data_IF_165650732040
#
_entry.id   IF_165650732040
#
_cell.length_a   1.000
_cell.length_b   1.000
_cell.length_c   1.000
_cell.angle_alpha   90.00
_cell.angle_beta   90.00
_cell.angle_gamma   90.00
#
_symmetry.space_group_name_H-M   'P 1'
#
loop_
_entity.id
_entity.type
_entity.pdbx_description
1 polymer ?
#
# COMPACT_ATOMS: atom_id res chain seq x y z
N UNK A 1 27.24 -13.64 13.68
CA UNK A 1 28.50 -13.32 12.16
C UNK A 1 27.48 -14.13 10.82
N UNK A 2 27.31 -15.46 11.07
CA UNK A 2 26.75 -15.97 9.98
C UNK A 2 25.73 -15.59 9.66
N UNK A 3 24.53 -15.04 10.48
CA UNK A 3 23.14 -14.64 10.34
C UNK A 3 23.29 -13.33 9.46
N UNK A 4 23.94 -12.75 9.93
CA UNK A 4 24.43 -11.34 9.12
C UNK A 4 24.91 -11.32 7.41
N UNK A 5 26.01 -12.10 7.56
CA UNK A 5 26.33 -12.71 6.05
C UNK A 5 25.21 -13.05 5.47
N UNK A 6 24.48 -13.71 5.80
CA UNK A 6 23.22 -14.38 5.08
C UNK A 6 21.89 -13.34 4.60
N UNK A 7 22.07 -12.40 5.57
CA UNK A 7 21.33 -10.99 5.39
C UNK A 7 21.95 -10.53 4.45
N UNK A 8 22.71 -10.13 4.46
CA UNK A 8 23.63 -9.43 3.45
C UNK A 8 23.89 -9.53 2.42
N UNK A 9 23.94 -11.02 2.11
CA UNK A 9 23.64 -11.75 0.41
C UNK A 9 22.38 -12.23 0.36
N UNK A 10 21.46 -12.03 1.12
CA UNK A 10 20.25 -11.88 0.21
C UNK A 10 19.91 -10.33 0.19
N UNK A 11 20.10 -9.61 0.64
CA UNK A 11 19.96 -7.81 -0.11
C UNK A 11 20.77 -8.12 -0.69
N UNK A 12 21.87 -8.70 -1.59
CA UNK A 12 22.77 -8.31 -2.94
C UNK A 12 22.41 -9.30 -3.47
N UNK A 13 21.14 -10.04 -3.86
CA UNK A 13 20.49 -10.34 -4.67
C UNK A 13 19.98 -9.51 -5.96
N UNK A 14 21.56 -9.31 -7.02
CA UNK A 14 21.61 -8.69 -7.65
C UNK A 14 20.93 -7.60 -8.90
N UNK A 15 19.76 -8.61 -8.79
CA UNK A 15 18.95 -8.26 -10.05
C UNK A 15 17.46 -8.14 -9.71
N UNK A 16 17.38 -7.32 -8.86
CA UNK A 16 16.01 -6.73 -7.97
C UNK A 16 16.05 -5.30 -7.08
N UNK A 17 15.98 -4.34 -7.29
CA UNK A 17 15.72 -3.23 -6.24
C UNK A 17 14.08 -3.17 -5.97
N UNK A 18 14.00 -3.26 -4.41
CA UNK A 18 13.25 -3.52 -3.88
C UNK A 18 13.36 -1.86 -3.23
N UNK A 19 12.57 -1.20 -3.43
CA UNK A 19 11.42 0.42 -2.46
C UNK A 19 10.69 0.66 -2.32
N UNK A 20 10.19 0.89 -0.98
CA UNK A 20 9.13 1.34 0.04
C UNK A 20 9.17 2.70 0.12
N UNK A 21 8.18 3.18 -0.67
CA UNK A 21 7.81 5.02 -0.78
C UNK A 21 6.66 4.48 0.32
N UNK A 22 6.74 6.32 0.99
CA UNK A 22 5.58 7.06 1.67
C UNK A 22 5.50 7.97 0.83
N UNK A 23 4.10 8.14 -0.15
CA UNK A 23 3.82 9.17 -1.08
C UNK A 23 3.47 10.23 0.19
N UNK A 24 3.09 9.87 1.21
CA UNK A 24 2.50 11.00 2.44
C UNK A 24 2.89 10.25 3.77
N UNK A 25 2.51 10.95 4.83
CA UNK A 25 2.79 10.28 6.29
C UNK A 25 1.12 10.60 7.06
N UNK A 26 0.40 11.26 6.23
CA UNK A 26 -0.77 11.60 6.53
C UNK A 26 -1.91 10.57 6.34
N UNK A 27 -2.70 10.42 6.92
CA UNK A 27 -3.67 9.49 7.20
C UNK A 27 -5.07 9.83 7.54
N UNK A 28 -6.11 9.08 6.31
CA UNK A 28 -7.35 9.08 7.21
C UNK A 28 -8.36 8.67 8.31
N UNK A 29 -7.67 7.61 9.20
CA UNK A 29 -7.75 7.16 9.68
C UNK A 29 -7.17 6.94 11.00
N UNK A 30 -7.90 7.15 11.96
CA UNK A 30 -6.98 7.20 13.85
C UNK A 30 -7.28 5.64 14.36
N UNK A 31 -6.24 4.83 14.11
CA UNK A 31 -6.39 3.43 14.05
C UNK A 31 -5.26 3.21 15.68
N UNK A 32 -6.35 2.99 16.80
CA UNK A 32 -5.65 2.73 17.96
C UNK A 32 -4.20 2.00 18.13
N UNK A 33 -3.99 1.11 17.42
CA UNK A 33 -2.57 0.83 17.16
C UNK A 33 -1.49 1.07 16.17
N UNK A 34 -2.31 2.36 15.56
CA UNK A 34 -1.19 2.56 14.87
C UNK A 34 0.14 3.26 15.24
N UNK A 35 1.39 2.81 14.72
CA UNK A 35 2.60 3.07 15.62
C UNK A 35 2.64 4.57 14.65
N UNK A 36 2.86 5.14 13.61
CA UNK A 36 2.76 6.20 13.39
C UNK A 36 2.09 7.29 13.61
N UNK A 37 2.22 7.84 15.01
CA UNK A 37 1.33 8.32 16.30
C UNK A 37 1.42 10.11 16.21
N UNK A 38 2.11 10.31 15.31
CA UNK A 38 2.12 11.88 14.87
C UNK A 38 2.03 11.42 13.20
N UNK A 39 0.33 12.05 12.86
CA UNK A 39 0.09 11.97 11.54
C UNK A 39 0.60 13.41 11.28
N UNK A 40 1.23 13.40 10.12
CA UNK A 40 1.81 14.90 9.66
C UNK A 40 1.50 15.04 7.99
N UNK A 41 0.59 16.53 7.85
CA UNK A 41 0.07 16.40 7.08
C UNK A 41 1.64 16.88 6.08
N UNK A 42 1.98 15.76 5.51
CA UNK A 42 3.84 15.63 5.35
C UNK A 42 3.44 15.02 3.69
N UNK A 43 3.81 15.79 2.43
CA UNK A 43 3.48 14.74 1.62
C UNK A 43 4.82 15.19 0.14
N UNK A 44 5.24 13.39 0.15
CA UNK A 44 6.40 13.99 -0.82
C UNK A 44 6.66 14.81 -1.82
N UNK A 45 7.59 15.82 -1.36
CA UNK A 45 8.02 16.65 -2.59
C UNK A 45 8.65 16.86 -4.11
N UNK A 46 8.70 17.53 -5.08
CA UNK A 46 8.94 17.17 -6.25
C UNK A 46 10.86 16.83 -6.26
N UNK A 47 11.48 17.75 -5.05
CA UNK A 47 12.79 17.47 -4.42
C UNK A 47 12.93 16.21 -4.55
N UNK A 48 11.99 15.41 -3.52
CA UNK A 48 12.20 14.48 -3.02
C UNK A 48 11.90 13.03 -4.32
N UNK A 49 10.79 13.56 -5.55
CA UNK A 49 10.76 12.55 -6.21
C UNK A 49 11.98 12.41 -7.12
N UNK A 50 12.48 13.61 -7.02
CA UNK A 50 14.30 13.67 -8.27
C UNK A 50 14.74 13.37 -7.79
N UNK A 51 15.31 13.15 -6.28
CA UNK A 51 16.41 12.07 -5.80
C UNK A 51 16.22 11.12 -5.72
N UNK A 52 14.62 10.43 -6.00
CA UNK A 52 14.52 9.00 -5.92
C UNK A 52 14.62 8.64 -7.69
N UNK A 53 14.44 9.42 -8.73
CA UNK A 53 15.08 9.54 -9.91
C UNK A 53 16.41 9.30 -9.83
N UNK A 54 16.88 10.11 -9.37
CA UNK A 54 18.65 9.86 -9.45
C UNK A 54 18.87 8.09 -8.76
N UNK A 55 18.40 8.33 -7.67
CA UNK A 55 18.89 7.10 -6.68
C UNK A 55 18.49 5.71 -7.98
N UNK A 56 17.60 5.74 -8.61
CA UNK A 56 17.48 4.27 -9.12
C UNK A 56 18.01 4.49 -10.35
N UNK A 57 18.26 6.15 -11.21
CA UNK A 57 19.64 5.83 -12.22
C UNK A 57 20.71 5.27 -11.72
N UNK A 58 21.57 5.91 -10.21
CA UNK A 58 23.03 5.10 -9.83
C UNK A 58 22.59 3.65 -10.45
N UNK A 59 21.96 3.02 -10.28
CA UNK A 59 21.89 1.14 -10.51
C UNK A 59 21.61 0.96 -11.82
N UNK A 60 22.67 1.46 -12.10
CA UNK A 60 22.57 1.27 -13.60
C UNK A 60 22.41 -0.55 -14.14
N UNK A 61 22.68 -1.32 -13.93
CA UNK A 61 22.99 -3.02 -13.48
C UNK A 61 21.71 -3.53 -13.20
N UNK A 62 20.84 -3.23 -12.55
CA UNK A 62 19.46 -3.20 -12.07
C UNK A 62 18.16 -3.26 -12.90
N UNK A 63 17.60 -4.27 -13.68
CA UNK A 63 16.62 -3.70 -14.69
C UNK A 63 15.67 -4.19 -13.54
N UNK A 64 15.33 -4.57 -12.52
CA UNK A 64 13.90 -4.72 -12.41
C UNK A 64 13.84 -4.41 -11.19
N UNK A 65 12.70 -3.86 -10.38
CA UNK A 65 12.65 -2.87 -9.56
C UNK A 65 11.57 -2.97 -9.05
N UNK A 66 10.98 -3.19 -8.38
CA UNK A 66 9.52 -3.46 -7.04
C UNK A 66 9.15 -2.32 -5.89
N UNK A 67 8.46 -1.54 -6.69
CA UNK A 67 7.80 -0.80 -5.50
C UNK A 67 6.97 -0.66 -4.54
N UNK A 68 7.11 -0.49 -3.67
CA UNK A 68 5.06 -0.50 -2.54
C UNK A 68 5.48 0.77 -1.99
N UNK A 69 3.95 0.95 -2.46
CA UNK A 69 3.91 2.35 -2.31
C UNK A 69 2.88 1.59 -0.83
N UNK A 70 3.47 3.00 0.74
CA UNK A 70 3.40 2.60 2.07
C UNK A 70 3.18 4.10 2.43
N UNK A 71 2.61 4.11 3.92
CA UNK A 71 3.31 5.14 4.67
C UNK A 71 1.64 5.14 5.36
N UNK A 72 1.23 6.63 6.18
CA UNK A 72 -0.17 6.93 6.78
C UNK A 72 -1.19 6.23 5.67
N UNK A 73 -1.74 6.89 4.59
CA UNK A 73 -2.89 6.53 3.43
C UNK A 73 -2.14 6.97 2.37
N UNK A 74 -1.44 5.70 1.69
CA UNK A 74 -0.72 6.60 -0.03
C UNK A 74 -1.57 6.87 -0.46
N UNK A 75 -3.09 6.27 -0.64
CA UNK A 75 -3.75 6.90 -1.20
C UNK A 75 -4.26 8.63 -1.60
N UNK A 76 -3.84 8.89 -0.37
CA UNK A 76 -3.38 10.43 0.07
C UNK A 76 -2.86 11.54 -0.42
N UNK A 77 -1.79 10.44 -1.29
CA UNK A 77 -0.59 11.16 -1.94
C UNK A 77 -1.11 10.58 -3.54
N UNK A 78 -1.78 10.74 -3.59
CA UNK A 78 -2.05 9.65 -5.49
C UNK A 78 -1.49 10.51 -6.29
N UNK A 79 -1.78 12.14 -5.83
CA UNK A 79 -0.52 13.30 -7.09
C UNK A 79 0.72 12.37 -7.12
N UNK A 80 1.62 12.16 -5.76
CA UNK A 80 2.85 11.88 -5.94
C UNK A 80 2.83 10.88 -6.31
N UNK A 81 2.13 9.87 -6.10
CA UNK A 81 2.59 8.16 -6.46
C UNK A 81 2.46 8.56 -8.07
N UNK A 82 1.16 9.18 -8.61
CA UNK A 82 1.08 9.21 -10.37
C UNK A 82 2.38 10.25 -10.43
N UNK A 83 3.38 11.65 -10.08
CA UNK A 83 4.51 12.38 -10.72
C UNK A 83 4.81 11.32 -10.44
N UNK A 84 5.82 10.51 -9.37
CA UNK A 84 7.05 9.89 -9.43
C UNK A 84 6.59 8.51 -10.64
N UNK A 85 5.48 7.79 -10.49
CA UNK A 85 5.23 6.86 -11.45
C UNK A 85 5.79 7.17 -13.10
N UNK A 86 4.93 8.48 -13.14
CA UNK A 86 5.50 9.30 -14.80
C UNK A 86 6.83 9.43 -14.77
N UNK A 87 7.97 9.64 -13.82
CA UNK A 87 9.13 9.65 -14.31
C UNK A 87 9.89 8.68 -14.06
N UNK A 88 9.32 7.59 -13.45
CA UNK A 88 9.91 6.28 -13.05
C UNK A 88 9.82 5.62 -14.95
N UNK A 89 8.49 5.56 -15.28
CA UNK A 89 8.59 4.80 -16.30
C UNK A 89 9.53 5.58 -17.34
N UNK A 90 10.01 6.60 -17.64
CA UNK A 90 11.05 7.50 -18.51
C UNK A 90 12.53 7.12 -18.88
N UNK A 91 12.93 6.18 -17.14
CA UNK A 91 14.15 5.67 -17.19
C UNK A 91 14.29 4.17 -18.15
N UNK A 92 15.45 4.34 -19.32
CA UNK A 92 15.37 3.75 -20.04
C UNK A 92 15.99 2.34 -19.31
N UNK A 93 15.31 0.86 -19.88
CA UNK A 93 16.19 -0.38 -19.63
C UNK A 93 15.75 -0.85 -17.99
N UNK A 94 14.45 -0.09 -17.60
CA UNK A 94 13.95 -0.54 -16.33
C UNK A 94 12.59 -1.22 -16.28
N UNK A 95 12.42 -2.35 -16.03
CA UNK A 95 11.09 -2.98 -15.90
C UNK A 95 10.52 -2.41 -14.40
N UNK A 96 9.11 -2.11 -14.07
CA UNK A 96 8.66 -2.12 -13.10
C UNK A 96 7.95 -2.60 -12.59
N UNK A 97 7.80 -3.06 -11.51
CA UNK A 97 6.20 -3.86 -10.19
C UNK A 97 5.73 -2.89 -9.99
N UNK A 98 4.55 -3.01 -9.53
CA UNK A 98 3.93 -2.09 -8.27
C UNK A 98 2.98 -3.21 -6.99
N UNK A 99 3.03 -2.54 -5.74
CA UNK A 99 2.18 -2.73 -5.08
C UNK A 99 1.88 -2.04 -4.38
N UNK A 100 0.62 -2.00 -3.13
CA UNK A 100 0.30 -1.08 -2.53
C UNK A 100 -0.40 -1.45 -1.05
N UNK A 101 0.04 -1.32 0.08
CA UNK A 101 -0.55 -1.09 0.97
C UNK A 101 -1.61 0.05 1.81
N UNK A 102 -2.87 -0.40 1.81
CA UNK A 102 -3.45 0.88 2.12
C UNK A 102 -4.56 0.14 3.02
N UNK A 103 -5.66 1.42 3.51
CA UNK A 103 -6.70 0.94 4.17
C UNK A 103 -8.07 0.67 3.35
N UNK A 104 -7.92 0.83 1.66
CA UNK A 104 -8.87 0.80 0.97
C UNK A 104 -9.98 1.60 0.89
N UNK A 105 -9.79 2.26 1.77
CA UNK A 105 -11.09 3.88 2.19
C UNK A 105 -11.70 4.46 0.91
N UNK A 106 -10.15 5.14 0.55
CA UNK A 106 -9.90 5.95 -0.90
C UNK A 106 -10.23 5.10 -2.28
N UNK A 107 -10.16 4.23 -2.43
CA UNK A 107 -10.38 3.17 -4.03
C UNK A 107 -11.61 4.19 -4.23
N UNK A 108 -11.71 4.36 -5.49
CA UNK A 108 -12.49 5.12 -6.18
C UNK A 108 -12.22 4.54 -8.11
N UNK A 109 -13.29 4.66 -8.88
CA UNK A 109 -13.00 4.47 -9.81
C UNK A 109 -11.81 5.00 -11.00
N UNK A 110 -11.58 6.59 -10.35
CA UNK A 110 -10.24 7.24 -10.65
C UNK A 110 -9.31 6.68 -10.64
N UNK A 111 -8.72 6.07 -9.05
CA UNK A 111 -7.66 5.52 -8.43
C UNK A 111 -7.65 4.10 -9.10
N UNK A 112 -8.66 3.29 -9.45
CA UNK A 112 -8.82 2.03 -10.45
C UNK A 112 -8.07 2.20 -11.66
N UNK A 113 -8.18 3.20 -12.35
CA UNK A 113 -8.17 3.36 -13.60
C UNK A 113 -6.13 3.96 -13.55
N UNK A 114 -5.50 4.45 -12.18
CA UNK A 114 -4.57 4.60 -12.87
C UNK A 114 -3.97 3.75 -12.18
N UNK A 115 -4.51 2.85 -10.88
CA UNK A 115 -3.56 0.97 -10.74
C UNK A 115 -3.58 0.66 -12.27
N UNK A 116 -4.75 0.08 -13.09
CA UNK A 116 -4.77 -0.35 -14.09
C UNK A 116 -3.40 0.55 -15.27
N UNK A 117 -3.05 1.66 -15.44
CA UNK A 117 -2.43 1.97 -16.08
C UNK A 117 -1.49 2.18 -15.52
N UNK A 118 -0.70 1.95 -14.24
CA UNK A 118 0.93 1.13 -13.49
C UNK A 118 0.68 0.04 -13.43
N UNK A 119 -0.17 -0.51 -14.23
CA UNK A 119 0.15 -2.48 -14.01
C UNK A 119 0.28 -2.71 -12.40
N UNK A 120 -0.26 -2.38 -11.64
CA UNK A 120 -0.76 -2.91 -10.47
C UNK A 120 -0.79 -4.08 -10.27
N UNK A 121 0.13 -4.90 -9.61
CA UNK A 121 -0.19 -5.87 -9.52
C UNK A 121 -0.97 -6.71 -8.22
N UNK A 122 -0.51 -6.16 -7.04
CA UNK A 122 -1.17 -6.38 -5.84
C UNK A 122 -1.47 -5.36 -5.30
N UNK A 123 -2.65 -5.34 -4.34
CA UNK A 123 -2.87 -4.62 -3.27
C UNK A 123 -3.33 -5.24 -1.63
N UNK A 124 -2.62 -4.92 -0.88
CA UNK A 124 -2.95 -5.25 0.33
C UNK A 124 -3.68 -4.42 1.12
N UNK A 125 -4.98 -4.45 1.58
CA UNK A 125 -6.49 -3.79 2.58
C UNK A 125 -6.20 -4.42 4.05
N UNK A 126 -6.30 -3.69 4.75
CA UNK A 126 -6.02 -4.09 6.56
C UNK A 126 -7.90 -4.21 6.71
N UNK A 127 -8.10 -5.50 7.38
CA UNK A 127 -9.53 -5.60 8.09
C UNK A 127 -9.22 -6.14 9.06
N UNK A 128 -9.65 -5.70 10.65
CA UNK A 128 -9.60 -5.74 11.37
C UNK A 128 -10.75 -6.56 12.48
N UNK A 129 -11.70 -6.77 11.87
CA UNK A 129 -12.56 -8.06 12.46
C UNK A 129 -13.58 -7.67 11.55
N UNK A 130 -14.83 -7.95 12.22
CA UNK A 130 -16.27 -8.26 11.51
C UNK A 130 -16.68 -6.48 11.55
N UNK A 131 -17.72 -5.76 11.29
CA UNK A 131 -18.10 -4.53 11.18
C UNK A 131 -18.20 -4.01 12.53
N UNK A 132 -18.15 -4.29 13.79
CA UNK A 132 -18.66 -3.70 14.90
C UNK A 132 -17.14 -3.52 14.92
N UNK A 133 -16.39 -4.64 15.67
CA UNK A 133 -15.04 -4.55 15.64
C UNK A 133 -13.89 -3.57 14.33
N UNK A 134 -13.68 -3.62 13.65
CA UNK A 134 -13.73 -2.72 12.63
C UNK A 134 -13.74 -1.65 13.14
N UNK A 135 -15.14 -1.11 13.03
CA UNK A 135 -15.33 0.56 12.93
C UNK A 135 -15.23 1.00 14.51
N UNK A 136 -14.58 -0.01 15.54
CA UNK A 136 -14.16 0.39 16.64
C UNK A 136 -12.79 1.06 16.54
N UNK A 137 -12.18 0.23 15.73
CA UNK A 137 -10.58 -0.48 16.03
C UNK A 137 -10.39 1.18 14.68
N UNK A 138 -10.58 1.52 14.04
CA UNK A 138 -10.42 1.76 12.40
C UNK A 138 -11.02 3.04 12.11
N UNK A 139 -11.56 4.04 12.84
CA UNK A 139 -12.38 4.95 12.68
C UNK A 139 -11.99 6.52 11.62
N UNK A 140 -12.56 7.27 11.62
CA UNK A 140 -12.19 8.43 10.57
C UNK A 140 -12.94 9.47 11.67
N UNK A 141 -12.52 10.69 11.36
CA UNK A 141 -13.09 11.87 11.83
C UNK A 141 -14.70 12.40 11.69
N UNK A 142 -15.41 12.15 10.20
CA UNK A 142 -16.13 12.11 9.92
C UNK A 142 -17.12 10.79 9.14
N UNK A 143 -16.58 9.65 9.54
CA UNK A 143 -17.77 8.63 9.46
C UNK A 143 -17.58 7.61 10.39
N UNK A 144 -18.44 6.57 10.46
CA UNK A 144 -17.98 5.89 11.96
C UNK A 144 -18.17 4.07 11.27
N UNK A 145 -19.09 4.40 9.22
CA UNK A 145 -18.51 3.02 8.86
C UNK A 145 -17.82 2.73 7.91
N UNK A 146 -16.47 2.56 8.18
CA UNK A 146 -15.49 2.00 7.90
C UNK A 146 -15.24 1.46 7.11
N UNK A 147 -16.06 -0.09 7.79
CA UNK A 147 -16.20 -1.21 7.58
C UNK A 147 -16.67 -1.04 5.53
N UNK A 148 -17.82 -0.90 6.02
CA UNK A 148 -18.79 -1.06 4.78
C UNK A 148 -18.30 -0.44 3.78
N UNK A 149 -17.59 0.57 3.95
CA UNK A 149 -17.23 1.62 2.70
C UNK A 149 -15.68 1.00 2.21
N UNK A 150 -15.16 0.05 2.83
CA UNK A 150 -14.04 -0.38 3.04
C UNK A 150 -14.35 -2.14 1.51
N UNK A 151 -15.07 -2.75 2.45
CA UNK A 151 -15.75 -3.78 1.73
C UNK A 151 -16.30 -3.15 -0.12
N UNK A 152 -17.30 -2.20 0.10
CA UNK A 152 -17.88 -1.77 -1.24
C UNK A 152 -16.81 -1.38 -2.69
N UNK A 153 -15.55 -0.67 -1.80
CA UNK A 153 -14.29 -0.54 -1.89
C UNK A 153 -13.47 -1.56 -3.12
N UNK A 154 -13.46 -3.05 -2.05
CA UNK A 154 -12.77 -3.99 -2.44
C UNK A 154 -13.50 -4.74 -3.55
N UNK A 155 -15.23 -4.96 -3.29
CA UNK A 155 -16.08 -5.39 -4.69
C UNK A 155 -15.62 -4.81 -5.90
N UNK A 156 -15.87 -3.22 -5.89
CA UNK A 156 -15.60 -2.35 -6.69
C UNK A 156 -14.20 -2.91 -7.47
N UNK A 157 -13.09 -2.64 -6.83
CA UNK A 157 -11.68 -2.93 -7.22
C UNK A 157 -12.08 -4.13 -7.99
N UNK A 158 -12.80 -5.80 -7.20
CA UNK A 158 -12.63 -7.15 -7.56
C UNK A 158 -12.76 -7.37 -9.25
N UNK A 159 -14.36 -6.42 -9.24
CA UNK A 159 -14.87 -6.50 -10.26
C UNK A 159 -14.49 -5.65 -11.68
N UNK A 160 -13.89 -4.24 -11.39
CA UNK A 160 -13.35 -2.78 -12.39
C UNK A 160 -11.71 -4.17 -12.67
N UNK A 161 -10.58 -4.59 -11.95
CA UNK A 161 -9.81 -4.59 -12.28
C UNK A 161 -9.23 -6.04 -11.72
N UNK A 162 -10.07 -7.15 -11.77
CA UNK A 162 -9.51 -8.31 -11.76
C UNK A 162 -8.40 -9.19 -11.78
N UNK A 163 -7.07 -8.51 -12.81
CA UNK A 163 -5.81 -8.51 -12.50
C UNK A 163 -4.92 -8.39 -11.78
N UNK A 164 -5.71 -7.73 -10.57
CA UNK A 164 -4.66 -7.12 -9.27
C UNK A 164 -5.34 -7.71 -8.37
N UNK A 165 -4.61 -8.65 -7.91
CA UNK A 165 -4.40 -9.76 -6.51
C UNK A 165 -4.58 -8.49 -4.83
N UNK A 166 -5.87 -9.07 -5.12
CA UNK A 166 -6.33 -8.75 -3.54
C UNK A 166 -5.48 -9.49 -2.43
N UNK A 167 -4.89 -8.64 -1.14
CA UNK A 167 -5.20 -9.77 -0.08
C UNK A 167 -5.23 -9.00 1.00
N UNK A 168 -6.14 -10.08 1.98
CA UNK A 168 -6.37 -9.07 3.41
C UNK A 168 -5.74 -9.24 4.35
N UNK A 169 -4.74 -8.17 5.39
CA UNK A 169 -4.52 -8.20 6.38
C UNK A 169 -5.33 -8.44 7.71
N UNK A 170 -5.15 -8.97 8.38
CA UNK A 170 -5.84 -8.69 9.46
C UNK A 170 -4.63 -8.63 10.78
N UNK A 171 -4.59 -7.62 12.00
CA UNK A 171 -4.20 -7.07 12.78
C UNK A 171 -4.78 -8.13 13.74
N UNK A 172 -4.44 -9.25 14.52
CA UNK A 172 -4.59 -9.81 15.22
C UNK A 172 -4.43 -9.35 16.45
N UNK A 173 -5.46 -9.17 17.93
CA UNK A 173 -5.52 -9.33 19.10
C UNK A 173 -6.41 -9.79 20.15
N UNK A 174 -6.08 -9.83 21.14
CA UNK A 174 -7.42 -10.89 22.08
C UNK A 174 -8.42 -10.93 21.87
N UNK A 175 -9.11 -9.22 21.24
CA UNK A 175 -10.14 -8.57 21.39
C UNK A 175 -11.14 -9.06 19.78
N UNK A 176 -9.88 -9.27 18.54
CA UNK A 176 -10.49 -9.54 17.22
C UNK A 176 -10.24 -11.29 16.97
N UNK A 177 -9.92 -11.41 17.68
CA UNK A 177 -8.95 -12.74 17.50
C UNK A 177 -10.29 -14.22 17.17
N UNK A 178 -11.00 -14.07 18.16
CA UNK A 178 -12.62 -14.74 18.01
C UNK A 178 -13.13 -14.60 17.06
N UNK A 179 -12.99 -13.59 16.16
CA UNK A 179 -14.33 -12.94 14.68
C UNK A 179 -13.09 -13.70 13.78
N UNK A 180 -11.90 -14.04 13.58
CA UNK A 180 -11.06 -14.54 12.37
C UNK A 180 -11.73 -15.64 11.71
N UNK A 181 -12.05 -15.86 12.43
CA UNK A 181 -12.92 -17.87 11.19
C UNK A 181 -14.42 -17.09 10.58
N UNK A 182 -15.01 -15.91 11.16
CA UNK A 182 -15.99 -15.58 10.73
C UNK A 182 -16.03 -14.59 9.62
N UNK A 183 -15.04 -13.89 10.11
CA UNK A 183 -14.40 -12.98 8.99
C UNK A 183 -13.69 -13.38 7.65
N UNK A 184 -12.65 -14.68 7.99
CA UNK A 184 -12.70 -15.13 6.77
C UNK A 184 -13.86 -15.90 6.09
N UNK A 185 -14.85 -16.69 6.27
CA UNK A 185 -16.35 -17.30 5.96
C UNK A 185 -16.73 -16.20 5.28
N UNK A 186 -16.57 -14.83 5.72
CA UNK A 186 -17.36 -13.51 5.25
C UNK A 186 -16.69 -13.35 3.82
N UNK A 187 -15.20 -13.24 3.78
CA UNK A 187 -14.48 -12.32 2.49
C UNK A 187 -14.85 -13.52 1.37
N UNK A 188 -14.70 -14.84 1.96
CA UNK A 188 -14.89 -16.08 1.00
C UNK A 188 -16.37 -15.70 -0.01
N UNK A 189 -17.03 -15.34 0.44
CA UNK A 189 -18.84 -15.10 -0.18
C UNK A 189 -18.66 -14.26 -1.02
#
# INVERSE_FOLDING_TARGET
>A
FLLYKSIILAGRSINILNLTIAPTMDCNYSCSYCFENCKRNIYMTEKVISSIIKFIEQYENIKNIHVVWFGGEPLLGIKQIESLYRKMILIPDKNYSFSIISNGFLISPDIIKLFKEMKLQHIQITLDGLKETHNKIKFTKNENDTFSRTIKNIDLLASSAPEIRISIRVNMNKENSSEFITLYSFILQ
#
